data_IF_991001925453
#
_entry.id   IF_991001925453
#
_cell.length_a   1.000
_cell.length_b   1.000
_cell.length_c   1.000
_cell.angle_alpha   90.00
_cell.angle_beta   90.00
_cell.angle_gamma   90.00
#
_symmetry.space_group_name_H-M   'P 1'
#
loop_
_entity.id
_entity.type
_entity.pdbx_description
1 polymer ?
#
# COMPACT_ATOMS: atom_id res chain seq x y z
N UNK A 1 -12.36 -15.57 -2.24
CA UNK A 1 -10.94 -15.65 -2.65
C UNK A 1 -10.20 -15.37 -4.16
N UNK A 2 -9.62 -14.51 -4.23
CA UNK A 2 -9.12 -14.59 -5.75
C UNK A 2 -8.59 -15.74 -5.96
N UNK A 3 -8.80 -16.23 -7.76
CA UNK A 3 -8.51 -17.84 -7.97
C UNK A 3 -7.97 -17.79 -9.39
N UNK A 4 -7.14 -18.72 -9.92
CA UNK A 4 -6.89 -18.41 -11.34
C UNK A 4 -7.45 -18.35 -12.41
N UNK A 5 -9.15 -18.68 -12.11
CA UNK A 5 -9.63 -18.17 -13.41
C UNK A 5 -9.94 -16.21 -13.08
N UNK A 6 -9.95 -15.84 -12.04
CA UNK A 6 -9.35 -14.25 -11.88
C UNK A 6 -8.43 -13.68 -12.20
N UNK A 7 -7.14 -14.13 -12.01
CA UNK A 7 -6.08 -13.73 -12.44
C UNK A 7 -5.58 -13.62 -13.74
N UNK A 8 -6.22 -14.87 -14.67
CA UNK A 8 -6.47 -15.29 -15.48
C UNK A 8 -7.06 -13.93 -16.44
N UNK A 9 -8.31 -13.75 -16.11
CA UNK A 9 -9.19 -13.09 -16.75
C UNK A 9 -8.22 -11.21 -16.96
N UNK A 10 -7.79 -11.18 -15.73
CA UNK A 10 -7.02 -10.13 -15.58
C UNK A 10 -5.68 -10.02 -16.13
N UNK A 11 -5.11 -11.29 -16.69
CA UNK A 11 -3.85 -10.90 -17.40
C UNK A 11 -4.35 -10.46 -18.95
N UNK A 12 -5.47 -10.64 -19.04
CA UNK A 12 -5.42 -10.65 -20.67
C UNK A 12 -6.33 -9.34 -20.73
N UNK A 13 -5.90 -8.49 -19.16
CA UNK A 13 -6.55 -6.64 -19.36
C UNK A 13 -4.94 -6.41 -19.49
N UNK A 14 -4.85 -5.32 -20.86
CA UNK A 14 -3.41 -4.50 -20.88
C UNK A 14 -3.65 -3.58 -20.48
N UNK A 15 -2.39 -3.59 -19.45
CA UNK A 15 -2.28 -2.45 -18.62
C UNK A 15 -2.94 -2.76 -17.07
N UNK A 16 -3.63 -3.48 -16.80
CA UNK A 16 -4.34 -3.77 -16.02
C UNK A 16 -3.66 -3.33 -14.57
N UNK A 17 -3.87 -1.94 -13.46
CA UNK A 17 -3.50 -1.80 -12.10
C UNK A 17 -4.43 -2.56 -11.37
N UNK A 18 -3.77 -3.92 -10.46
CA UNK A 18 -4.35 -4.87 -9.23
C UNK A 18 -4.20 -3.76 -7.86
N UNK A 19 -4.89 -3.72 -7.22
CA UNK A 19 -5.06 -3.24 -5.62
C UNK A 19 -5.67 -5.01 -4.78
N UNK A 20 -4.88 -4.97 -3.86
CA UNK A 20 -4.68 -6.28 -2.96
C UNK A 20 -4.98 -5.37 -1.50
N UNK A 21 -5.49 -5.26 -0.51
CA UNK A 21 -5.36 -4.99 1.18
C UNK A 21 -4.72 -6.15 1.86
N UNK A 22 -3.98 -5.79 2.44
CA UNK A 22 -3.09 -6.55 3.86
C UNK A 22 -3.66 -5.43 4.85
N UNK A 23 -4.43 -5.18 5.48
CA UNK A 23 -5.60 -4.74 6.42
C UNK A 23 -5.32 -5.46 7.79
N UNK A 24 -4.92 -6.77 8.02
CA UNK A 24 -4.04 -7.41 9.27
C UNK A 24 -2.93 -8.42 8.72
N UNK A 25 -2.52 -8.37 9.86
CA UNK A 25 -1.33 -9.56 9.85
C UNK A 25 -1.64 -10.60 9.51
N UNK A 26 -2.68 -11.36 9.76
CA UNK A 26 -3.33 -12.46 9.50
C UNK A 26 -3.63 -12.59 8.16
N UNK A 27 -3.75 -11.76 7.38
CA UNK A 27 -4.03 -11.87 6.18
C UNK A 27 -2.84 -11.82 4.92
N UNK A 28 -1.39 -12.12 5.71
CA UNK A 28 -0.19 -11.61 5.18
C UNK A 28 0.25 -13.04 4.17
N UNK A 29 -0.43 -14.59 4.43
CA UNK A 29 -0.64 -15.29 3.41
C UNK A 29 -1.40 -15.70 2.53
N UNK A 30 -2.44 -15.25 2.85
CA UNK A 30 -3.35 -15.16 1.27
C UNK A 30 -3.29 -13.48 0.87
N UNK A 31 -2.47 -12.67 1.32
CA UNK A 31 -2.49 -11.83 0.41
C UNK A 31 -0.58 -12.43 -0.57
N UNK A 32 -0.20 -13.08 -0.41
CA UNK A 32 0.97 -13.58 -0.69
C UNK A 32 0.82 -14.69 -1.67
N UNK A 33 0.11 -15.49 -1.26
CA UNK A 33 -0.91 -16.11 -2.23
C UNK A 33 -1.13 -15.66 -3.93
N UNK A 34 -2.32 -14.00 -3.34
CA UNK A 34 -2.54 -13.28 -4.16
C UNK A 34 -1.93 -12.78 -4.92
N UNK A 35 -1.11 -12.29 -4.96
CA UNK A 35 0.23 -11.63 -5.56
C UNK A 35 0.92 -12.86 -6.69
N UNK A 36 1.27 -13.81 -5.80
CA UNK A 36 2.00 -14.19 -6.63
C UNK A 36 0.86 -14.95 -7.64
N UNK A 37 -0.56 -15.41 -7.49
CA UNK A 37 -1.06 -15.57 -8.69
C UNK A 37 -1.40 -14.63 -9.62
N UNK A 38 -1.20 -13.60 -9.57
CA UNK A 38 -1.48 -12.21 -10.46
C UNK A 38 -0.23 -12.33 -11.31
N UNK A 39 0.57 -12.81 -10.45
CA UNK A 39 2.43 -12.65 -10.85
C UNK A 39 2.07 -14.08 -12.20
N UNK A 40 2.02 -15.13 -11.98
CA UNK A 40 1.82 -16.41 -12.38
C UNK A 40 1.30 -16.08 -13.76
N UNK A 41 0.32 -15.11 -13.46
CA UNK A 41 -0.88 -14.74 -15.06
C UNK A 41 -0.60 -13.45 -15.51
N UNK A 42 1.28 -13.25 -15.59
CA UNK A 42 1.28 -12.39 -16.20
C UNK A 42 1.39 -10.80 -15.81
N UNK A 43 0.71 -10.37 -14.53
CA UNK A 43 0.32 -9.01 -13.96
C UNK A 43 2.47 -8.75 -13.74
N UNK A 44 2.50 -8.07 -13.95
CA UNK A 44 3.63 -6.90 -13.77
C UNK A 44 3.97 -6.44 -12.30
N UNK A 45 4.98 -7.22 -11.48
CA UNK A 45 5.09 -6.28 -9.52
C UNK A 45 4.69 -5.00 -9.56
N UNK A 46 5.42 -4.17 -10.60
CA UNK A 46 5.04 -2.60 -10.39
C UNK A 46 3.32 -1.87 -11.02
N UNK A 47 2.50 -3.19 -11.05
CA UNK A 47 1.00 -2.83 -11.22
C UNK A 47 0.31 -3.41 -9.82
N UNK A 48 1.11 -4.20 -9.55
CA UNK A 48 0.18 -4.71 -8.33
C UNK A 48 0.75 -3.17 -7.12
N UNK A 49 -0.54 -3.04 -6.36
CA UNK A 49 -0.10 -1.93 -5.32
C UNK A 49 -0.82 -2.95 -3.97
N UNK A 50 -0.90 -2.45 -3.19
CA UNK A 50 -1.79 -2.98 -1.95
C UNK A 50 -2.07 -1.91 -0.84
N UNK A 51 -3.44 -1.54 -0.37
CA UNK A 51 -3.68 -0.96 0.93
C UNK A 51 -3.39 -1.89 2.03
N UNK A 52 -2.98 -0.31 2.76
CA UNK A 52 -2.30 -1.23 4.23
C UNK A 52 -2.90 0.03 5.34
N UNK A 53 -4.31 -0.78 5.96
CA UNK A 53 -5.13 0.29 6.92
C UNK A 53 -4.79 0.29 7.78
N UNK A 54 -4.13 1.65 8.40
CA UNK A 54 -3.63 2.23 9.55
C UNK A 54 -4.42 2.86 10.61
N UNK A 55 -3.96 2.49 12.20
CA UNK A 55 -4.79 3.12 12.72
C UNK A 55 -6.04 2.83 13.10
N UNK A 56 -6.66 1.70 12.75
CA UNK A 56 -8.30 0.88 12.50
C UNK A 56 -8.28 0.35 13.96
N UNK A 57 -7.57 -1.10 14.22
CA UNK A 57 -7.14 -2.43 15.08
C UNK A 57 -5.76 -2.46 15.32
N UNK A 58 -4.78 -2.05 14.61
CA UNK A 58 -3.51 -2.28 14.49
C UNK A 58 -2.80 -1.34 14.71
N UNK A 59 -1.45 -1.49 15.89
CA UNK A 59 -0.47 -0.11 16.13
C UNK A 59 0.42 -0.08 14.73
N UNK A 60 1.20 1.37 14.69
CA UNK A 60 2.23 1.26 14.00
C UNK A 60 3.37 0.71 13.46
N UNK A 61 3.80 -0.35 14.42
CA UNK A 61 4.71 -0.97 14.00
C UNK A 61 4.14 -2.49 12.97
N UNK A 62 2.75 -2.61 13.79
CA UNK A 62 2.47 -3.62 12.59
C UNK A 62 1.89 -2.89 10.87
N UNK A 63 1.45 -1.98 10.92
CA UNK A 63 1.48 -1.93 9.63
C UNK A 63 2.53 -1.36 9.16
N UNK A 64 3.42 -0.57 9.91
CA UNK A 64 4.72 -0.51 9.08
C UNK A 64 5.26 -1.89 8.57
N UNK A 65 5.30 -3.27 9.44
CA UNK A 65 6.06 -4.28 8.88
C UNK A 65 5.04 -4.98 7.96
N UNK A 66 3.90 -4.34 7.45
CA UNK A 66 2.67 -4.98 6.78
C UNK A 66 3.28 -4.35 5.13
N UNK A 67 3.96 -3.00 5.30
CA UNK A 67 4.37 -1.95 4.07
C UNK A 67 5.92 -2.79 3.46
N UNK A 68 5.97 -3.05 4.73
CA UNK A 68 7.98 -3.90 4.10
C UNK A 68 7.67 -4.91 3.62
N UNK A 69 6.77 -5.62 4.01
CA UNK A 69 6.48 -7.15 3.03
C UNK A 69 5.96 -6.79 1.99
N UNK A 70 5.26 -5.77 1.65
CA UNK A 70 4.56 -5.64 0.38
C UNK A 70 5.70 -5.35 -0.58
N UNK A 71 6.63 -4.01 -0.29
CA UNK A 71 8.21 -3.33 -0.65
C UNK A 71 8.87 -4.60 -1.10
N UNK A 72 8.91 -5.34 -0.06
CA UNK A 72 10.15 -6.71 -0.03
C UNK A 72 9.37 -7.72 -1.25
N UNK A 73 8.27 -7.95 -1.48
CA UNK A 73 7.55 -8.29 -2.44
C UNK A 73 8.23 -7.67 -3.95
N UNK A 74 7.97 -6.66 -4.08
CA UNK A 74 8.09 -5.70 -5.00
C UNK A 74 6.84 -4.82 -5.64
N UNK A 75 6.29 -4.78 -4.97
CA UNK A 75 5.01 -4.45 -4.75
C UNK A 75 4.56 -3.00 -4.13
N UNK A 76 3.75 -1.79 -4.33
CA UNK A 76 3.68 -0.84 -3.59
C UNK A 76 2.83 -1.16 -2.89
N UNK A 77 3.35 -0.48 -1.74
CA UNK A 77 2.58 -0.05 -0.38
C UNK A 77 1.58 0.71 -0.37
N UNK A 78 0.56 0.94 0.40
CA UNK A 78 -0.29 2.42 -0.09
C UNK A 78 -1.25 2.51 1.44
N UNK A 79 -0.56 2.94 2.55
CA UNK A 79 -0.75 2.81 3.66
C UNK A 79 -1.75 4.05 3.55
N UNK A 80 -3.53 3.59 4.28
CA UNK A 80 -4.37 4.79 4.34
C UNK A 80 -4.57 4.59 5.98
N UNK A 81 -5.21 5.77 6.19
CA UNK A 81 -5.34 6.70 7.55
C UNK A 81 -6.76 5.97 8.12
N UNK A 82 -7.43 5.35 8.64
CA UNK A 82 -8.68 5.16 9.14
C UNK A 82 -9.60 6.37 9.78
N UNK A 83 -10.30 6.97 9.33
CA UNK A 83 -10.96 7.82 9.56
C UNK A 83 -12.56 7.24 10.44
N UNK A 84 -12.87 7.20 11.21
CA UNK A 84 -14.40 6.92 11.80
C UNK A 84 -15.44 7.24 11.50
N UNK A 85 -16.37 7.38 10.85
CA UNK A 85 -17.25 8.13 10.08
C UNK A 85 -18.02 9.09 10.92
N UNK A 86 -18.19 9.00 12.10
CA UNK A 86 -17.87 9.90 13.55
C UNK A 86 -16.70 10.72 13.52
N UNK A 87 -15.63 11.34 12.81
CA UNK A 87 -14.36 11.56 13.27
C UNK A 87 -14.99 12.87 12.76
N UNK A 88 -14.58 14.28 14.01
CA UNK A 88 -15.01 15.83 13.51
C UNK A 88 -14.11 16.01 12.91
N UNK A 89 -12.89 15.77 12.71
CA UNK A 89 -11.19 16.11 12.02
C UNK A 89 -10.71 15.35 10.98
N UNK A 90 -10.60 15.81 9.72
CA UNK A 90 -9.17 14.58 9.06
C UNK A 90 -7.94 14.68 9.45
N UNK A 91 -7.93 13.11 9.53
CA UNK A 91 -6.28 12.58 10.03
C UNK A 91 -6.38 12.79 11.63
N UNK A 92 -7.32 13.18 12.50
CA UNK A 92 -7.24 13.53 13.77
C UNK A 92 -6.44 12.43 14.63
N UNK A 93 -5.56 11.90 14.98
CA UNK A 93 -5.19 10.62 16.22
C UNK A 93 -5.93 10.46 16.72
N UNK A 94 -6.84 10.06 17.01
CA UNK A 94 -7.99 9.55 18.26
C UNK A 94 -7.32 9.24 19.59
N UNK A 95 -7.96 9.17 20.84
CA UNK A 95 -7.98 8.64 21.14
C UNK A 95 -7.86 6.95 21.48
N UNK A 96 -8.74 6.30 20.50
CA UNK A 96 -8.50 5.18 20.06
C UNK A 96 -7.69 4.44 19.96
N UNK A 97 -7.20 5.37 18.75
CA UNK A 97 -6.04 5.56 18.03
C UNK A 97 -4.46 5.31 18.85
N UNK A 98 -4.66 6.21 19.54
CA UNK A 98 -4.13 5.93 20.92
C UNK A 98 -3.60 5.09 21.96
N UNK A 99 -4.88 4.29 22.05
CA UNK A 99 -4.54 3.48 22.80
C UNK A 99 -3.93 2.07 21.88
N UNK A 100 -3.87 2.24 20.93
CA UNK A 100 -3.19 1.29 19.64
C UNK A 100 -1.50 1.94 19.47
N UNK A 101 -1.45 2.67 20.11
CA UNK A 101 0.28 3.28 20.53
C UNK A 101 0.53 4.18 19.29
N UNK A 102 -0.92 4.99 18.63
CA UNK A 102 -0.20 5.92 17.08
C UNK A 102 -0.28 7.03 17.88
N UNK A 103 0.49 7.76 17.06
CA UNK A 103 1.01 9.43 17.61
C UNK A 103 0.62 10.19 16.40
N UNK A 104 1.19 11.47 16.33
CA UNK A 104 0.98 12.14 15.13
C UNK A 104 2.52 12.02 14.58
N UNK A 105 3.25 11.84 15.12
CA UNK A 105 4.95 11.44 14.88
C UNK A 105 4.86 10.08 13.58
N UNK A 106 4.25 9.41 14.05
CA UNK A 106 4.13 7.57 13.98
C UNK A 106 3.37 7.40 12.63
N UNK A 107 2.11 8.26 12.38
CA UNK A 107 1.20 8.73 11.22
C UNK A 107 2.02 9.40 10.29
N UNK A 108 2.44 10.50 10.76
CA UNK A 108 3.46 10.92 10.05
C UNK A 108 3.88 10.31 9.08
N UNK A 109 5.55 9.63 9.84
CA UNK A 109 6.53 9.03 9.62
C UNK A 109 6.02 7.51 8.41
N UNK A 110 4.56 7.05 8.66
CA UNK A 110 4.62 5.69 7.81
C UNK A 110 3.53 6.53 6.41
N UNK A 111 3.37 7.89 6.94
CA UNK A 111 2.42 8.44 5.73
C UNK A 111 3.43 8.81 4.79
N UNK A 112 4.85 9.41 5.23
CA UNK A 112 6.13 10.39 4.64
C UNK A 112 6.32 8.58 3.88
N UNK A 113 6.84 7.81 4.40
CA UNK A 113 7.95 6.75 4.24
C UNK A 113 7.31 5.65 3.16
N UNK A 114 6.16 5.79 3.18
CA UNK A 114 5.44 4.68 1.70
C UNK A 114 4.33 5.63 0.81
N UNK A 115 3.86 6.59 0.81
CA UNK A 115 2.87 7.43 0.40
C UNK A 115 3.71 8.69 -0.04
N UNK A 116 5.07 9.47 0.34
CA UNK A 116 5.66 10.35 -0.27
C UNK A 116 6.09 10.03 -1.38
N UNK A 117 7.44 9.11 -0.12
CA UNK A 117 8.67 8.40 -1.67
C UNK A 117 8.20 8.09 -3.30
N UNK A 118 6.78 7.48 -3.14
CA UNK A 118 6.62 7.05 -4.56
C UNK A 118 5.83 7.99 -5.45
N UNK A 119 5.91 9.77 -5.12
CA UNK A 119 5.34 10.82 -5.88
C UNK A 119 6.73 11.58 -5.78
N UNK A 120 7.61 11.71 -5.03
CA UNK A 120 8.60 12.71 -5.12
C UNK A 120 9.70 12.58 -5.78
N UNK A 121 10.33 11.00 -6.01
CA UNK A 121 11.61 10.42 -6.39
C UNK A 121 11.54 10.32 -7.80
N UNK A 122 10.34 10.11 -8.49
CA UNK A 122 10.18 9.55 -9.70
C UNK A 122 9.74 10.59 -10.75
N UNK A 123 9.16 11.39 -9.80
CA UNK A 123 8.57 12.87 -10.95
C UNK A 123 10.20 13.59 -11.37
N UNK A 124 11.22 13.40 -10.34
CA UNK A 124 12.43 13.93 -10.66
C UNK A 124 13.38 13.51 -11.72
N UNK A 125 13.13 12.54 -11.94
CA UNK A 125 14.20 11.62 -12.77
C UNK A 125 13.88 12.01 -14.60
N UNK A 126 12.62 12.38 -14.72
CA UNK A 126 11.86 12.60 -15.73
C UNK A 126 12.16 14.02 -16.58
N UNK A 127 11.93 14.60 -15.47
CA UNK A 127 12.29 16.23 -16.06
C UNK A 127 13.70 16.66 -16.26
N UNK A 128 14.71 16.00 -15.78
CA UNK A 128 16.23 16.32 -15.78
C UNK A 128 17.04 15.90 -17.09
N UNK A 129 15.93 14.43 -17.69
CA UNK A 129 16.36 14.18 -18.99
C UNK A 129 15.25 14.57 -20.33
N UNK A 130 14.61 15.02 -20.06
CA UNK A 130 14.17 16.13 -20.72
C UNK A 130 14.37 17.23 -21.36
N UNK A 131 15.00 18.19 -20.15
CA UNK A 131 15.50 19.29 -20.19
C UNK A 131 16.33 19.42 -20.55
N UNK A 132 17.32 18.49 -20.51
CA UNK A 132 19.08 18.63 -21.26
C UNK A 132 18.88 17.94 -22.72
N UNK A 133 18.33 17.68 -23.21
CA UNK A 133 17.80 17.37 -24.37
C UNK A 133 17.37 18.76 -25.59
N UNK A 134 17.55 19.83 -25.28
CA UNK A 134 17.11 20.71 -25.94
C UNK A 134 18.38 22.45 -25.78
#
# INVERSE_FOLDING_TARGET
>A
LLNDHHAERIGRIRGAIVRLSLDSRQDAEHWQIAFDLLRRFGTAKKRVRSYVLCGFDSGPDDAWTRCELIEAAGAMPLPQWYHALTAPRLNEVTDAQRRLGWDEKSRTRIMRRFYWHTNGKRMRRDRTAKEAAW
#
